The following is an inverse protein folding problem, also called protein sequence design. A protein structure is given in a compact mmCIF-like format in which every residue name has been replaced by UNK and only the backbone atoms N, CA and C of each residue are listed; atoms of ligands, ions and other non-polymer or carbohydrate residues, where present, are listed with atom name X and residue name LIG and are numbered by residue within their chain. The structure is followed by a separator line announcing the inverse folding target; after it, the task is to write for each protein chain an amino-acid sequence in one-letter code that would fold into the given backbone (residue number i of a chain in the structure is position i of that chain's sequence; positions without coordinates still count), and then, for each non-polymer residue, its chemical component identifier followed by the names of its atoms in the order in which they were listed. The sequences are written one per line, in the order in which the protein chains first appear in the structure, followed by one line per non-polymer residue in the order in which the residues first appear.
data_IF_503975157743
#
_entry.id   IF_503975157743
#
_cell.length_a   1.000
_cell.length_b   1.000
_cell.length_c   1.000
_cell.angle_alpha   90.00
_cell.angle_beta   90.00
_cell.angle_gamma   90.00
#
_symmetry.space_group_name_H-M   'P 1'
#
loop_
_entity.id
_entity.type
_entity.pdbx_description
1 polymer ?
#
# COMPACT_ATOMS: atom_id res chain seq x y z
N UNK A 1 7.71 12.20 -16.25
CA UNK A 1 6.37 10.23 -16.25
C UNK A 1 7.33 9.81 -15.38
N UNK A 2 6.58 8.83 -14.31
CA UNK A 2 7.32 8.09 -13.30
C UNK A 2 7.06 6.52 -14.32
N UNK A 3 8.77 5.79 -14.24
CA UNK A 3 8.26 4.22 -14.54
C UNK A 3 7.40 3.77 -12.84
N UNK A 4 6.71 2.49 -13.87
CA UNK A 4 6.41 1.56 -12.69
C UNK A 4 7.30 1.28 -11.44
N UNK A 5 8.56 1.16 -11.89
CA UNK A 5 9.47 0.85 -11.14
C UNK A 5 9.69 2.07 -9.70
N UNK A 6 9.96 2.78 -10.17
CA UNK A 6 9.69 4.45 -9.46
C UNK A 6 8.50 4.66 -8.82
N UNK A 7 7.48 4.08 -9.51
CA UNK A 7 6.33 4.82 -8.52
C UNK A 7 6.43 3.26 -7.60
N UNK A 8 6.14 2.15 -7.66
CA UNK A 8 6.74 0.96 -6.54
C UNK A 8 7.44 1.10 -5.32
N UNK A 9 9.23 1.98 -6.11
CA UNK A 9 9.53 2.44 -4.86
C UNK A 9 9.65 3.22 -3.85
N UNK A 10 8.35 4.65 -4.67
CA UNK A 10 7.64 5.81 -3.84
C UNK A 10 7.05 5.32 -2.87
N UNK A 11 6.26 4.17 -2.98
CA UNK A 11 5.23 3.39 -2.42
C UNK A 11 6.06 2.72 -1.21
N UNK A 12 7.14 1.77 -1.57
CA UNK A 12 7.75 1.12 -1.05
C UNK A 12 8.75 2.33 0.41
N UNK A 13 9.08 3.34 -0.17
CA UNK A 13 9.72 4.81 0.58
C UNK A 13 8.97 4.75 1.72
N UNK A 14 7.75 5.05 1.91
CA UNK A 14 6.62 5.03 3.08
C UNK A 14 6.81 4.66 4.10
N UNK A 15 7.03 5.26 5.37
CA UNK A 15 7.21 4.72 6.43
C UNK A 15 5.94 3.80 6.85
N UNK A 16 5.01 4.01 6.63
CA UNK A 16 3.58 2.83 7.18
C UNK A 16 4.02 1.51 6.42
N UNK A 17 4.54 1.77 5.28
CA UNK A 17 4.97 0.43 4.38
C UNK A 17 5.57 -0.56 4.88
N UNK A 18 6.94 0.19 4.83
CA UNK A 18 8.09 -0.31 5.92
C UNK A 18 7.70 -0.97 7.07
N UNK A 19 7.05 -0.24 8.22
CA UNK A 19 6.31 -0.68 9.32
C UNK A 19 5.59 -1.95 9.02
N UNK A 20 4.49 -1.76 8.02
CA UNK A 20 3.53 -3.06 7.66
C UNK A 20 4.30 -4.30 7.78
N UNK A 21 5.79 -4.49 6.29
CA UNK A 21 6.48 -5.24 6.13
C UNK A 21 6.86 -6.14 7.16
N UNK A 22 7.39 -5.31 7.99
CA UNK A 22 8.51 -5.54 9.06
C UNK A 22 7.59 -6.06 10.56
N UNK A 23 6.42 -5.89 10.49
CA UNK A 23 5.50 -6.70 11.19
C UNK A 23 5.23 -7.68 10.71
N UNK A 24 4.41 -7.82 9.12
CA UNK A 24 4.01 -9.18 8.70
C UNK A 24 5.48 -10.32 9.08
N UNK A 25 6.51 -9.91 8.54
CA UNK A 25 7.80 -10.50 8.63
C UNK A 25 8.02 -11.02 10.07
N UNK A 26 7.91 -10.24 11.06
CA UNK A 26 7.99 -10.50 12.66
C UNK A 26 6.82 -11.22 13.17
N UNK A 27 5.71 -11.66 12.43
CA UNK A 27 4.22 -12.15 13.18
C UNK A 27 4.69 -13.41 12.85
N UNK A 28 4.80 -13.55 11.21
CA UNK A 28 5.13 -14.84 10.18
C UNK A 28 6.13 -15.49 10.98
N UNK A 29 7.14 -15.10 11.48
CA UNK A 29 8.63 -15.42 11.77
C UNK A 29 9.51 -15.66 10.38
N UNK A 30 9.27 -14.99 9.40
CA UNK A 30 9.88 -14.69 8.03
C UNK A 30 8.97 -15.80 6.73
N UNK A 31 7.65 -16.10 7.24
CA UNK A 31 6.91 -17.11 6.21
C UNK A 31 6.30 -16.40 5.48
N UNK A 32 5.52 -15.16 6.20
CA UNK A 32 5.26 -13.83 4.96
C UNK A 32 5.55 -12.65 4.95
N UNK A 33 5.68 -12.09 3.96
CA UNK A 33 6.27 -10.81 3.94
C UNK A 33 5.24 -10.02 3.09
N UNK A 34 5.56 -9.12 3.02
CA UNK A 34 4.78 -7.06 2.62
C UNK A 34 5.54 -7.15 1.50
N UNK A 35 4.71 -7.15 0.04
CA UNK A 35 5.18 -6.75 -1.34
C UNK A 35 3.99 -5.77 -1.51
N UNK A 36 4.55 -5.46 -2.69
CA UNK A 36 3.91 -4.40 -3.69
C UNK A 36 3.53 -5.41 -5.14
N UNK A 37 2.29 -5.39 -5.37
CA UNK A 37 1.64 -6.20 -6.58
C UNK A 37 1.18 -5.13 -7.21
N UNK A 38 1.26 -4.93 -8.49
CA UNK A 38 0.61 -4.63 -10.09
C UNK A 38 -0.84 -4.55 -9.83
N UNK A 39 -1.95 -3.86 -9.53
CA UNK A 39 -2.92 -4.33 -9.72
C UNK A 39 -3.86 -4.99 -10.55
N UNK A 40 -3.34 -3.65 -11.64
CA UNK A 40 -3.89 -3.33 -12.95
C UNK A 40 -2.51 -2.82 -13.83
N UNK A 41 -2.39 -3.39 -14.80
CA UNK A 41 -1.48 -2.89 -15.56
C UNK A 41 -1.88 -1.70 -16.35
N UNK A 42 -3.46 -1.68 -16.59
CA UNK A 42 -3.88 -0.32 -17.52
C UNK A 42 -3.90 0.96 -16.45
N UNK A 43 -3.34 1.75 -16.52
CA UNK A 43 -3.12 3.03 -15.48
C UNK A 43 -4.65 3.72 -15.51
N UNK A 44 -5.23 3.81 -14.33
CA UNK A 44 -6.34 4.51 -13.77
C UNK A 44 -6.40 6.16 -14.11
N UNK A 45 -7.62 6.54 -14.95
CA UNK A 45 -7.24 7.73 -14.90
C UNK A 45 -8.48 8.98 -13.88
N UNK A 46 -8.31 9.63 -13.00
CA UNK A 46 -8.62 10.23 -12.38
C UNK A 46 -8.48 11.66 -12.57
N UNK A 47 -9.25 12.53 -12.46
CA UNK A 47 -9.35 14.05 -12.92
C UNK A 47 -8.24 14.55 -14.21
N UNK A 48 -8.30 13.36 -15.21
CA UNK A 48 -7.67 13.77 -16.04
C UNK A 48 -5.66 13.41 -15.92
N UNK A 49 -5.07 12.73 -14.67
CA UNK A 49 -4.42 12.24 -13.98
C UNK A 49 -4.70 10.99 -14.36
N UNK A 50 -3.08 10.20 -14.73
CA UNK A 50 -2.97 8.90 -15.11
C UNK A 50 -2.23 8.27 -13.97
N UNK A 51 -2.57 7.30 -13.32
CA UNK A 51 -2.14 6.38 -12.19
C UNK A 51 -1.97 5.46 -12.23
N UNK A 52 -0.33 4.58 -11.79
CA UNK A 52 -0.61 3.12 -11.42
C UNK A 52 -1.28 2.48 -10.81
N UNK A 53 -1.70 1.39 -10.64
CA UNK A 53 -1.98 0.92 -9.15
C UNK A 53 -1.63 -0.33 -8.75
N UNK A 54 -1.53 0.08 -7.77
CA UNK A 54 -0.72 -1.40 -6.70
C UNK A 54 -1.28 -1.57 -5.55
N UNK A 55 -1.46 -2.71 -4.93
CA UNK A 55 -1.60 -3.19 -3.81
C UNK A 55 -0.71 -4.02 -3.25
N UNK A 56 -1.01 -3.54 -2.25
CA UNK A 56 0.19 -3.66 -1.13
C UNK A 56 -0.54 -4.98 -0.30
N UNK A 57 0.21 -6.16 -0.36
CA UNK A 57 -0.51 -7.52 -0.19
C UNK A 57 0.60 -7.99 1.01
N UNK A 58 0.02 -8.91 2.00
CA UNK A 58 0.77 -10.25 3.35
C UNK A 58 1.01 -11.29 2.20
N UNK A 59 2.58 -11.35 1.11
CA UNK A 59 2.95 -12.58 0.28
C UNK A 59 3.20 -13.73 1.69
N UNK A 60 1.96 -14.27 1.73
CA UNK A 60 2.47 -15.69 3.00
C UNK A 60 2.49 -16.98 1.44
N UNK A 61 2.87 -18.27 1.80
CA UNK A 61 3.21 -20.18 1.42
C UNK A 61 1.34 -20.02 1.09
N UNK A 62 0.72 -19.85 1.46
CA UNK A 62 -1.10 -20.16 1.75
C UNK A 62 -1.62 -18.71 0.58
N UNK A 63 -1.73 -17.89 0.99
CA UNK A 63 -1.93 -16.85 0.16
C UNK A 63 -1.54 -15.30 0.07
N UNK A 64 -1.51 -14.43 -0.86
CA UNK A 64 -1.63 -13.09 -0.58
C UNK A 64 -2.84 -12.64 -0.42
N UNK A 65 -2.86 -12.06 0.76
CA UNK A 65 -3.75 -11.40 1.19
C UNK A 65 -3.93 -9.92 1.29
N UNK A 66 -4.24 -8.93 0.26
CA UNK A 66 -4.25 -7.68 0.04
C UNK A 66 -4.62 -6.83 1.33
N UNK A 67 -4.24 -5.88 1.87
CA UNK A 67 -4.14 -5.27 2.60
C UNK A 67 -4.79 -3.30 2.57
N UNK A 68 -3.90 -3.13 1.67
CA UNK A 68 -4.16 -1.40 0.82
C UNK A 68 -4.19 -1.69 -0.29
N UNK A 69 -4.78 -0.75 -1.48
CA UNK A 69 -4.37 -0.32 -2.37
C UNK A 69 -4.40 0.97 -3.25
N UNK A 70 -3.31 1.59 -3.66
CA UNK A 70 -2.64 2.38 -3.61
C UNK A 70 -2.51 3.05 -5.24
N UNK A 71 -2.78 4.45 -5.65
CA UNK A 71 -2.71 5.19 -6.80
C UNK A 71 -1.35 5.81 -6.90
N UNK A 72 -0.80 5.83 -7.64
CA UNK A 72 0.37 6.60 -8.10
C UNK A 72 0.82 7.54 -8.88
N UNK A 73 0.75 8.72 -9.06
CA UNK A 73 0.62 9.21 -10.53
C UNK A 73 1.68 9.39 -11.40
N UNK A 74 1.33 8.91 -12.45
CA UNK A 74 3.06 8.73 -13.63
C UNK A 74 3.25 9.93 -13.62
N UNK A 75 3.06 11.36 -13.54
CA UNK A 75 2.89 12.33 -12.91
C UNK A 75 2.88 13.54 -12.43
N UNK A 76 4.28 14.10 -11.21
CA UNK A 76 3.88 14.44 -10.21
C UNK A 76 4.51 13.42 -9.13
N UNK A 77 4.17 14.02 -7.99
CA UNK A 77 4.34 13.22 -6.31
C UNK A 77 3.17 12.30 -5.58
N UNK A 78 1.79 12.97 -6.29
CA UNK A 78 0.82 12.77 -5.71
C UNK A 78 0.09 11.18 -5.60
N UNK A 79 0.02 10.70 -4.48
CA UNK A 79 -0.29 9.08 -3.97
C UNK A 79 -1.71 9.12 -3.44
N UNK A 80 -2.48 8.26 -3.91
CA UNK A 80 -3.72 8.53 -3.61
C UNK A 80 -3.63 6.56 -2.89
N UNK A 81 -4.74 6.35 -1.85
CA UNK A 81 -5.24 5.45 -1.45
C UNK A 81 -6.73 4.85 -1.82
N UNK A 82 -6.51 3.63 -2.83
CA UNK A 82 -8.08 3.24 -2.76
C UNK A 82 -8.38 2.48 -1.65
N UNK A 83 -10.06 3.36 -0.63
CA UNK A 83 -10.53 2.50 -0.04
C UNK A 83 -11.38 1.06 -0.15
N UNK A 84 -11.23 0.47 -0.42
CA UNK A 84 -11.53 -1.15 -0.46
C UNK A 84 -13.12 -1.39 0.23
N UNK A 85 -13.50 -0.53 1.28
CA UNK A 85 -14.83 -0.51 2.34
C UNK A 85 -15.54 0.54 1.61
N UNK A 86 -15.21 1.51 0.78
CA UNK A 86 -15.50 2.67 0.31
C UNK A 86 -15.95 2.90 -1.05
N UNK A 87 -15.22 2.08 -1.88
CA UNK A 87 -14.79 2.82 -3.26
C UNK A 87 -14.04 4.21 -3.64
N UNK A 88 -13.93 4.86 -2.58
CA UNK A 88 -13.59 6.64 -2.52
C UNK A 88 -11.41 6.28 -2.58
N UNK A 89 -11.12 6.94 -3.10
CA UNK A 89 -9.70 7.32 -3.25
C UNK A 89 -9.73 8.32 -2.41
N UNK A 90 -8.82 8.35 -1.35
CA UNK A 90 -7.87 9.11 -0.30
C UNK A 90 -6.96 9.71 -0.34
N UNK A 91 -6.10 11.22 -0.53
CA UNK A 91 -5.14 11.20 -0.08
C UNK A 91 -4.43 10.49 0.68
N UNK A 92 -3.03 10.37 0.51
CA UNK A 92 -2.16 9.99 1.76
C UNK A 92 -2.55 10.43 3.23
N UNK A 93 -2.60 11.66 3.32
CA UNK A 93 -2.98 12.39 4.50
C UNK A 93 -4.31 12.08 5.29
N UNK A 94 -5.33 12.25 4.05
CA UNK A 94 -6.43 11.54 4.55
C UNK A 94 -6.39 10.77 4.91
N UNK A 95 -6.25 9.49 4.28
CA UNK A 95 -5.82 7.84 4.80
C UNK A 95 -5.06 7.54 6.60
N UNK A 96 -3.77 8.59 6.17
CA UNK A 96 -3.39 8.68 7.61
C UNK A 96 -4.27 9.63 8.65
N UNK A 97 -5.35 9.77 8.49
CA UNK A 97 -5.88 10.67 9.49
C UNK A 97 -6.99 9.35 10.10
N UNK A 98 -7.68 9.10 8.82
CA UNK A 98 -8.56 8.30 9.21
C UNK A 98 -8.85 7.07 9.19
N UNK A 99 -7.84 6.34 8.81
CA UNK A 99 -7.40 4.95 8.72
C UNK A 99 -6.24 4.90 9.71
N UNK A 100 -5.41 5.76 9.81
CA UNK A 100 -4.83 5.35 11.11
C UNK A 100 -3.71 4.13 10.96
N UNK A 101 -3.33 3.86 9.40
CA UNK A 101 -2.55 2.95 9.16
C UNK A 101 -1.18 2.58 10.34
N UNK A 102 -0.78 3.30 10.83
CA UNK A 102 0.56 3.36 11.46
C UNK A 102 -0.25 2.48 13.28
N UNK A 103 -1.19 2.74 13.42
CA UNK A 103 -1.87 1.73 14.73
C UNK A 103 -1.81 0.92 14.52
N UNK A 104 -2.50 0.08 13.35
CA UNK A 104 -2.91 -1.14 13.08
C UNK A 104 -1.45 -2.04 12.98
N UNK A 105 -0.30 -1.23 13.27
CA UNK A 105 0.92 -2.28 13.12
C UNK A 105 1.12 -2.12 14.49
N UNK A 106 0.54 -1.75 15.71
CA UNK A 106 0.82 -1.42 17.02
C UNK A 106 0.05 -2.74 17.52
N UNK A 107 -1.81 -2.58 16.84
CA UNK A 107 -2.46 -4.00 17.96
C UNK A 107 -1.83 -4.97 17.16
N UNK A 108 -1.37 -5.28 16.18
CA UNK A 108 -0.54 -7.39 16.21
C UNK A 108 0.34 -6.92 17.00
N UNK A 109 1.09 -6.09 17.86
CA UNK A 109 2.15 -6.64 18.82
C UNK A 109 1.60 -6.05 20.32
N UNK A 110 0.43 -7.27 20.86
CA UNK A 110 0.19 -7.40 21.79
C UNK A 110 0.89 -8.11 22.81
N UNK A 111 2.24 -8.29 23.10
CA UNK A 111 3.24 -9.08 23.52
C UNK A 111 2.23 -10.11 24.36
N UNK A 112 2.73 -11.38 24.91
CA UNK A 112 2.23 -11.80 26.04
C UNK A 112 3.25 -12.26 26.53
#
# INVERSE_FOLDING_TARGET
MLTREQAMSALMALPELKAWSAVIEKSSGGKARGALIEYDTKPRVINGKSYYQFSFVENSIDAAHPWESFLVAQQGDEILVDDFGTEKTLTLDQWRKEKQPMLRTSAGITDE
#
